data_IF_706039348728
#
_entry.id   IF_706039348728
#
_cell.length_a   1.000
_cell.length_b   1.000
_cell.length_c   1.000
_cell.angle_alpha   90.00
_cell.angle_beta   90.00
_cell.angle_gamma   90.00
#
_symmetry.space_group_name_H-M   'P 1'
#
loop_
_entity.id
_entity.type
_entity.pdbx_description
1 polymer ?
#
# COMPACT_ATOMS: atom_id res chain seq x y z
N UNK A 1 0.13 12.56 -18.29
CA UNK A 1 -0.28 14.08 -17.78
C UNK A 1 0.11 15.31 -17.66
N UNK A 2 2.10 14.75 -16.96
CA UNK A 2 2.77 16.20 -16.66
C UNK A 2 3.04 16.70 -18.01
N UNK A 3 3.97 15.21 -19.26
CA UNK A 3 3.83 16.05 -20.16
C UNK A 3 3.18 16.79 -21.63
N UNK A 4 1.50 16.09 -21.34
CA UNK A 4 0.62 17.32 -22.09
C UNK A 4 0.12 18.07 -21.17
N UNK A 5 0.54 18.54 -20.34
CA UNK A 5 0.57 19.62 -19.13
C UNK A 5 1.31 20.85 -19.22
N UNK A 6 2.54 20.48 -19.60
CA UNK A 6 3.81 21.20 -19.29
C UNK A 6 4.73 21.06 -20.49
N UNK A 7 4.65 20.28 -21.69
CA UNK A 7 5.29 19.76 -22.56
C UNK A 7 6.25 18.57 -23.18
N UNK A 8 6.63 18.58 -23.69
CA UNK A 8 7.23 17.01 -23.81
C UNK A 8 8.42 16.95 -23.53
N UNK A 9 9.00 18.15 -23.54
CA UNK A 9 10.30 18.03 -23.09
C UNK A 9 10.46 18.28 -21.57
N UNK A 10 9.57 19.18 -20.82
CA UNK A 10 9.84 19.08 -19.68
C UNK A 10 9.07 18.06 -18.73
N UNK A 11 8.03 17.42 -18.99
CA UNK A 11 7.27 16.00 -19.17
C UNK A 11 8.33 15.16 -19.47
N UNK A 12 9.35 15.16 -20.51
CA UNK A 12 10.06 14.05 -20.26
C UNK A 12 10.95 14.04 -19.06
N UNK A 13 11.79 15.48 -19.06
CA UNK A 13 12.73 15.39 -18.39
C UNK A 13 12.04 15.63 -16.55
N UNK A 14 10.98 15.56 -16.00
CA UNK A 14 10.42 15.39 -14.75
C UNK A 14 10.37 14.06 -14.91
N UNK A 15 9.70 13.28 -16.08
CA UNK A 15 9.58 11.67 -15.70
C UNK A 15 10.66 10.99 -15.97
N UNK A 16 11.75 11.95 -16.05
CA UNK A 16 13.19 10.69 -16.10
C UNK A 16 13.81 10.70 -14.86
N UNK A 17 13.63 12.10 -14.64
CA UNK A 17 13.90 12.45 -13.13
C UNK A 17 13.43 11.69 -11.68
N UNK A 18 12.27 11.50 -11.82
CA UNK A 18 11.18 10.76 -10.93
C UNK A 18 11.32 8.87 -11.36
N UNK A 19 11.64 8.28 -12.68
CA UNK A 19 12.14 7.42 -12.63
C UNK A 19 13.39 6.79 -12.05
N UNK A 20 14.79 7.81 -12.52
CA UNK A 20 15.63 7.33 -11.75
C UNK A 20 15.53 7.64 -10.35
N UNK A 21 15.09 8.11 -9.65
CA UNK A 21 14.82 8.54 -8.44
C UNK A 21 14.21 6.97 -7.75
N UNK A 22 13.29 6.64 -8.32
CA UNK A 22 12.51 5.39 -7.65
C UNK A 22 13.34 3.95 -8.17
N UNK A 23 13.84 4.00 -9.56
CA UNK A 23 15.44 3.01 -9.14
C UNK A 23 16.26 3.47 -8.67
N UNK A 24 16.80 4.21 -8.26
CA UNK A 24 17.56 4.65 -7.08
C UNK A 24 17.31 4.25 -5.27
N UNK A 25 15.77 4.23 -5.45
CA UNK A 25 15.44 3.65 -4.02
C UNK A 25 15.26 2.24 -3.99
N UNK A 26 15.03 1.40 -4.95
CA UNK A 26 14.66 0.01 -5.61
C UNK A 26 15.91 -0.17 -5.41
N UNK A 27 17.32 0.23 -5.64
CA UNK A 27 18.96 -0.36 -5.95
C UNK A 27 18.91 -0.27 -4.25
N UNK A 28 18.59 0.58 -3.27
CA UNK A 28 18.68 0.36 -2.03
C UNK A 28 18.03 -0.84 -1.07
N UNK A 29 16.77 -0.95 -2.06
CA UNK A 29 16.19 -1.96 -1.47
C UNK A 29 16.81 -3.09 -1.44
N UNK A 30 17.28 -3.80 -2.94
CA UNK A 30 17.94 -4.38 -3.28
C UNK A 30 19.16 -4.27 -2.63
N UNK A 31 20.22 -3.80 -2.14
CA UNK A 31 21.07 -3.74 -1.46
C UNK A 31 21.08 -4.42 0.13
N UNK A 32 19.85 -4.21 0.75
CA UNK A 32 19.81 -4.63 1.88
C UNK A 32 18.77 -6.36 1.63
N UNK A 33 18.00 -6.35 1.09
CA UNK A 33 17.83 -7.49 0.55
C UNK A 33 19.10 -8.63 0.27
N UNK A 34 20.02 -8.16 -0.54
CA UNK A 34 21.37 -8.99 -0.72
C UNK A 34 22.15 -9.02 1.29
N UNK A 35 22.28 -8.00 1.84
CA UNK A 35 22.80 -8.02 3.17
C UNK A 35 22.10 -9.64 4.06
N UNK A 36 21.34 -9.79 3.87
CA UNK A 36 20.51 -11.19 4.36
C UNK A 36 19.28 -10.89 4.98
N UNK A 37 18.42 -12.16 5.81
CA UNK A 37 17.37 -12.20 6.16
C UNK A 37 17.36 -11.68 7.82
N UNK A 38 18.74 -11.46 8.39
CA UNK A 38 19.12 -11.81 10.19
C UNK A 38 19.09 -9.90 10.00
N UNK A 39 19.62 -9.11 9.15
CA UNK A 39 19.26 -8.08 8.95
C UNK A 39 17.86 -7.37 9.13
N UNK A 40 17.43 -8.02 7.89
CA UNK A 40 15.55 -7.91 7.95
C UNK A 40 15.12 -7.56 8.80
N UNK A 41 15.10 -9.15 10.10
CA UNK A 41 14.51 -8.93 10.80
C UNK A 41 14.66 -7.80 12.00
N UNK A 42 15.75 -7.39 12.18
CA UNK A 42 16.03 -6.23 12.94
C UNK A 42 15.64 -5.11 12.70
N UNK A 43 15.94 -4.41 11.62
CA UNK A 43 15.26 -3.58 10.50
C UNK A 43 13.72 -3.41 10.43
N UNK A 44 13.43 -4.76 10.22
CA UNK A 44 11.57 -4.54 10.87
C UNK A 44 11.18 -3.88 11.73
N UNK A 45 11.67 -4.65 13.07
CA UNK A 45 11.29 -4.17 14.46
C UNK A 45 11.65 -2.18 14.20
N UNK A 46 13.12 -1.72 13.73
CA UNK A 46 13.17 -0.32 14.18
C UNK A 46 11.95 0.26 12.45
N UNK A 47 11.04 -0.28 11.79
CA UNK A 47 10.35 -0.09 10.44
C UNK A 47 9.23 0.05 11.93
N UNK A 48 8.71 -0.76 12.48
CA UNK A 48 7.13 -0.96 13.28
C UNK A 48 7.58 0.24 14.52
N UNK A 49 8.77 0.66 14.59
CA UNK A 49 8.26 1.53 16.07
C UNK A 49 8.72 3.05 15.55
N UNK A 50 9.14 3.31 14.18
CA UNK A 50 8.95 4.50 13.39
C UNK A 50 7.33 4.88 12.80
N UNK A 51 6.74 3.71 12.79
CA UNK A 51 5.49 3.49 12.13
C UNK A 51 4.48 3.81 12.86
N UNK A 52 4.91 3.28 14.28
CA UNK A 52 3.94 3.37 15.54
C UNK A 52 4.17 4.67 16.22
N UNK A 53 5.30 5.24 16.07
CA UNK A 53 5.54 6.47 16.42
C UNK A 53 5.08 7.56 15.73
N UNK A 54 4.76 7.64 14.25
CA UNK A 54 3.82 8.59 13.22
C UNK A 54 2.66 8.45 14.03
N UNK A 55 1.96 7.09 13.85
CA UNK A 55 0.62 6.75 13.83
C UNK A 55 0.47 7.54 15.68
N UNK A 56 1.11 7.29 16.48
CA UNK A 56 1.05 7.17 17.73
C UNK A 56 0.94 9.20 17.78
N UNK A 57 1.66 9.66 17.22
CA UNK A 57 1.40 11.62 16.52
C UNK A 57 -0.38 11.77 16.23
N UNK A 58 -0.25 10.99 14.88
CA UNK A 58 -1.60 11.37 14.92
C UNK A 58 -3.19 10.78 16.03
N UNK A 59 -2.67 9.97 16.44
CA UNK A 59 -3.83 9.79 17.65
C UNK A 59 -3.57 10.92 18.19
N UNK A 60 -2.70 11.33 18.89
CA UNK A 60 -2.31 12.54 19.75
C UNK A 60 -3.12 14.13 19.08
N UNK A 61 -2.99 14.04 17.70
CA UNK A 61 -3.29 15.49 17.07
C UNK A 61 -4.59 15.29 17.58
N UNK A 62 -5.78 14.07 17.02
CA UNK A 62 -7.04 14.47 16.92
C UNK A 62 -7.91 14.82 18.37
N UNK A 63 -6.99 14.18 19.17
CA UNK A 63 -7.76 14.43 20.56
C UNK A 63 -7.41 16.20 21.00
N UNK A 64 -6.04 16.42 21.00
CA UNK A 64 -5.77 17.39 20.99
C UNK A 64 -5.73 18.64 19.92
N UNK A 65 -5.87 18.43 18.16
CA UNK A 65 -5.98 19.59 17.87
C UNK A 65 -7.79 20.26 17.61
N UNK A 66 -7.53 21.72 17.54
CA UNK A 66 -8.88 22.20 17.69
C UNK A 66 -8.96 22.11 16.20
N UNK A 67 -10.86 22.69 16.18
CA UNK A 67 -11.51 22.72 15.05
C UNK A 67 -11.00 23.91 14.38
N UNK A 68 -9.74 23.71 12.94
CA UNK A 68 -9.22 24.56 12.12
C UNK A 68 -9.41 24.20 10.69
N UNK A 69 -9.50 25.45 9.58
CA UNK A 69 -9.43 25.51 8.21
C UNK A 69 -8.04 25.01 7.98
N UNK A 70 -8.62 24.00 6.88
CA UNK A 70 -7.27 23.06 6.06
C UNK A 70 -7.24 23.23 4.53
N UNK A 71 -6.06 23.97 4.17
CA UNK A 71 -5.95 24.15 2.52
C UNK A 71 -5.99 22.71 1.70
N UNK A 72 -6.51 22.84 0.68
CA UNK A 72 -6.68 21.78 -0.27
C UNK A 72 -5.50 21.46 -1.40
N UNK A 73 -5.01 20.63 -1.35
CA UNK A 73 -3.49 21.04 -2.12
C UNK A 73 -4.28 21.32 -3.80
N UNK A 74 -3.21 22.08 -4.59
CA UNK A 74 -3.39 22.49 -5.48
C UNK A 74 -3.22 21.61 -6.50
N UNK A 75 -3.01 20.54 -6.54
CA UNK A 75 -3.06 19.04 -7.55
C UNK A 75 -4.75 18.94 -7.64
N UNK A 76 -5.36 19.44 -7.41
CA UNK A 76 -7.11 19.03 -7.14
C UNK A 76 -7.78 19.85 -8.09
N UNK A 77 -7.51 19.75 -9.18
CA UNK A 77 -7.84 20.73 -10.43
C UNK A 77 -9.22 20.50 -10.41
N UNK A 78 -10.32 19.77 -10.03
CA UNK A 78 -11.40 19.68 -10.30
C UNK A 78 -12.30 20.99 -9.26
N UNK A 79 -11.75 20.70 -7.66
CA UNK A 79 -11.67 21.33 -6.96
C UNK A 79 -11.66 23.31 -7.42
N UNK A 80 -10.33 22.84 -7.76
CA UNK A 80 -10.18 25.04 -8.02
C UNK A 80 -10.80 25.18 -9.82
N UNK A 81 -11.85 23.74 -10.08
CA UNK A 81 -12.38 24.58 -11.29
C UNK A 81 -13.85 25.15 -11.56
N UNK A 82 -13.72 26.51 -11.62
CA UNK A 82 -14.75 27.28 -11.40
C UNK A 82 -15.27 27.43 -12.48
N UNK A 83 -17.02 27.99 -13.08
CA UNK A 83 -17.12 28.62 -14.07
C UNK A 83 -16.68 30.08 -14.55
N UNK A 84 -16.29 30.63 -15.24
CA UNK A 84 -15.79 31.85 -15.60
C UNK A 84 -16.71 33.02 -15.60
N UNK A 85 -17.80 32.45 -15.62
CA UNK A 85 -19.17 33.16 -15.23
C UNK A 85 -19.68 32.71 -14.22
N UNK A 86 -20.02 33.07 -12.96
CA UNK A 86 -20.79 32.20 -11.84
C UNK A 86 -22.63 32.88 -12.44
N UNK A 87 -23.12 33.53 -13.17
CA UNK A 87 -24.42 33.93 -13.71
C UNK A 87 -24.79 33.18 -14.81
N UNK A 88 -23.59 32.79 -15.86
CA UNK A 88 -23.47 31.76 -17.02
C UNK A 88 -23.56 30.55 -16.66
N UNK A 89 -24.61 29.31 -16.59
CA UNK A 89 -24.39 27.57 -16.27
C UNK A 89 -23.52 26.92 -17.47
N UNK A 90 -23.36 28.02 -18.69
CA UNK A 90 -22.78 26.94 -19.90
C UNK A 90 -21.35 27.76 -19.85
N UNK A 91 -20.92 28.66 -19.24
CA UNK A 91 -19.99 29.29 -19.30
C UNK A 91 -18.84 28.57 -19.26
N UNK A 92 -17.37 28.66 -19.81
CA UNK A 92 -16.76 27.56 -19.09
C UNK A 92 -15.78 27.22 -18.02
N UNK A 93 -15.73 26.40 -17.69
CA UNK A 93 -15.00 26.37 -16.54
C UNK A 93 -13.33 26.69 -16.75
N UNK A 94 -12.87 27.70 -15.62
CA UNK A 94 -11.48 28.06 -15.85
C UNK A 94 -10.99 27.46 -14.66
N UNK A 95 -9.84 27.46 -14.77
CA UNK A 95 -9.12 26.93 -13.38
C UNK A 95 -7.86 28.35 -12.51
N UNK A 96 -8.62 28.39 -11.32
CA UNK A 96 -8.79 29.83 -10.67
C UNK A 96 -7.80 29.05 -9.53
N UNK A 97 -6.22 29.16 -9.34
CA UNK A 97 -5.63 29.06 -7.98
C UNK A 97 -5.56 30.57 -7.61
N UNK A 98 -6.05 31.69 -7.63
CA UNK A 98 -5.75 33.11 -7.01
C UNK A 98 -6.29 32.85 -5.43
N UNK A 99 -7.29 31.66 -5.51
CA UNK A 99 -8.02 31.79 -3.87
C UNK A 99 -7.33 30.26 -3.52
N UNK A 100 -6.92 30.42 -2.27
CA UNK A 100 -6.21 29.13 -1.77
C UNK A 100 -7.60 28.79 -1.29
N UNK A 101 -8.41 27.69 -1.40
CA UNK A 101 -9.59 27.06 -1.23
C UNK A 101 -9.24 25.57 0.14
N UNK A 102 -10.18 26.09 1.39
CA UNK A 102 -10.21 25.38 2.16
C UNK A 102 -10.93 24.85 3.13
N UNK A 103 -10.57 23.87 3.11
CA UNK A 103 -11.80 22.55 4.23
C UNK A 103 -11.70 22.54 5.46
N UNK A 104 -12.77 22.29 6.41
CA UNK A 104 -13.29 22.29 7.34
C UNK A 104 -12.75 20.72 8.17
N UNK A 105 -11.39 21.21 9.17
CA UNK A 105 -11.18 20.06 10.37
C UNK A 105 -12.18 19.85 11.44
N UNK A 106 -13.38 19.74 11.98
CA UNK A 106 -14.20 19.75 12.89
C UNK A 106 -13.90 19.83 14.15
N UNK A 107 -13.09 18.81 14.51
CA UNK A 107 -12.52 18.22 15.98
C UNK A 107 -13.61 17.31 16.26
N UNK A 108 -13.82 16.69 16.97
CA UNK A 108 -14.91 15.59 17.45
C UNK A 108 -16.20 16.06 17.47
N UNK A 109 -16.95 15.80 16.68
CA UNK A 109 -18.47 16.50 16.05
C UNK A 109 -19.28 15.35 15.53
N UNK A 110 -20.46 15.16 16.15
CA UNK A 110 -21.35 14.30 16.02
C UNK A 110 -22.45 14.52 14.72
N UNK A 111 -22.16 16.07 14.12
CA UNK A 111 -22.64 16.42 12.93
C UNK A 111 -21.79 15.72 11.55
N UNK A 112 -20.81 16.02 11.90
CA UNK A 112 -19.68 15.50 10.89
C UNK A 112 -19.68 14.01 10.60
N UNK A 113 -20.17 13.78 11.42
CA UNK A 113 -20.14 11.92 11.80
C UNK A 113 -21.51 11.46 11.00
N UNK A 114 -22.58 12.29 11.36
CA UNK A 114 -23.76 12.03 10.43
C UNK A 114 -24.18 11.96 9.46
N UNK A 115 -23.03 13.50 8.68
CA UNK A 115 -22.99 13.99 7.36
C UNK A 115 -21.73 12.66 6.41
N UNK A 116 -20.82 11.60 7.12
CA UNK A 116 -20.00 11.32 6.78
C UNK A 116 -20.54 9.41 6.43
N UNK A 117 -21.08 8.91 7.22
CA UNK A 117 -22.40 7.75 7.28
C UNK A 117 -22.32 6.62 6.49
N UNK A 118 -22.99 8.04 5.26
CA UNK A 118 -23.20 7.11 4.20
C UNK A 118 -22.64 7.31 2.49
N UNK A 119 -22.48 6.37 2.13
CA UNK A 119 -21.69 6.47 0.65
C UNK A 119 -21.96 7.82 0.04
N UNK A 120 -21.40 8.39 -0.75
CA UNK A 120 -21.03 9.50 -1.70
C UNK A 120 -19.58 9.24 -2.81
N UNK A 121 -20.20 8.86 -3.80
CA UNK A 121 -19.08 8.09 -4.45
C UNK A 121 -18.58 9.65 -5.35
N UNK A 122 -17.60 10.29 -5.68
CA UNK A 122 -17.18 11.44 -6.37
C UNK A 122 -16.29 11.24 -7.63
N UNK A 123 -15.77 12.23 -8.20
CA UNK A 123 -14.81 11.87 -9.56
C UNK A 123 -13.36 11.92 -8.47
N UNK A 124 -12.49 11.00 -8.60
CA UNK A 124 -11.17 11.03 -8.11
C UNK A 124 -10.28 11.98 -8.81
N UNK A 125 -10.03 13.19 -8.54
CA UNK A 125 -9.33 14.17 -9.06
C UNK A 125 -8.09 13.73 -9.43
N UNK A 126 -7.49 12.84 -8.89
CA UNK A 126 -6.04 12.30 -9.96
C UNK A 126 -6.54 11.36 -11.09
N UNK A 127 -7.37 10.43 -11.36
CA UNK A 127 -7.43 9.78 -12.41
C UNK A 127 -8.89 10.16 -13.40
N UNK A 128 -9.39 11.63 -12.68
CA UNK A 128 -10.64 11.89 -13.66
C UNK A 128 -11.59 11.05 -13.81
N UNK A 129 -11.82 9.70 -12.65
CA UNK A 129 -12.81 8.83 -13.49
C UNK A 129 -14.09 8.79 -12.18
N UNK A 130 -14.90 8.84 -12.49
CA UNK A 130 -15.89 8.22 -11.54
C UNK A 130 -15.60 7.68 -10.06
N UNK A 131 -15.79 7.44 -9.14
CA UNK A 131 -15.46 6.39 -8.30
C UNK A 131 -17.14 5.36 -8.19
N UNK A 132 -16.58 4.16 -7.99
CA UNK A 132 -17.32 3.32 -7.54
C UNK A 132 -17.43 2.35 -6.65
N UNK A 133 -18.12 1.23 -5.15
CA UNK A 133 -17.69 0.84 -4.72
C UNK A 133 -16.44 -0.18 -5.24
N UNK A 134 -16.44 -1.00 -6.18
CA UNK A 134 -15.48 -1.57 -6.86
C UNK A 134 -14.40 -1.09 -6.98
N UNK A 135 -14.23 -0.04 -7.47
CA UNK A 135 -13.17 0.77 -7.41
C UNK A 135 -12.03 1.32 -6.04
N UNK A 136 -13.28 1.07 -5.03
CA UNK A 136 -12.83 1.81 -3.76
C UNK A 136 -12.39 0.55 -2.79
N UNK A 137 -13.05 -0.47 -3.18
CA UNK A 137 -12.53 -1.82 -2.62
C UNK A 137 -11.24 -2.29 -2.84
N UNK A 138 -11.06 -2.04 -4.76
CA UNK A 138 -9.71 -2.74 -5.45
C UNK A 138 -8.84 -1.96 -4.34
N UNK A 139 -8.39 -0.37 -4.16
CA UNK A 139 -7.63 0.52 -3.49
C UNK A 139 -7.16 -0.19 -2.11
N UNK A 140 -8.47 -0.40 -1.73
CA UNK A 140 -8.34 -0.38 0.20
C UNK A 140 -7.53 -2.05 0.15
N UNK A 141 -8.30 -3.05 -0.47
CA UNK A 141 -7.84 -4.17 -0.90
C UNK A 141 -6.34 -4.44 -1.08
N UNK A 142 -5.95 -3.70 -1.40
CA UNK A 142 -4.12 -3.20 -1.65
C UNK A 142 -3.51 -3.15 -0.35
N UNK A 143 -4.34 -2.18 0.68
CA UNK A 143 -3.57 -1.86 1.73
C UNK A 143 -3.54 -3.62 2.80
N UNK A 144 -4.35 -4.19 2.68
CA UNK A 144 -4.64 -5.53 3.49
C UNK A 144 -4.16 -6.96 2.79
N UNK A 145 -3.39 -6.54 1.78
CA UNK A 145 -2.65 -7.51 0.93
C UNK A 145 -1.50 -7.81 2.05
N UNK A 146 -0.74 -8.79 1.99
CA UNK A 146 0.69 -9.53 2.74
C UNK A 146 0.51 -10.13 3.58
N UNK A 147 -0.52 -11.06 3.79
CA UNK A 147 -0.77 -12.27 4.62
C UNK A 147 0.27 -12.98 5.12
N UNK A 148 1.06 -13.26 3.67
CA UNK A 148 1.39 -14.55 3.60
C UNK A 148 3.19 -14.46 3.59
N UNK A 149 3.65 -12.72 3.87
CA UNK A 149 5.12 -12.23 3.92
C UNK A 149 5.41 -13.44 5.70
N UNK A 150 5.10 -13.44 6.57
CA UNK A 150 5.19 -14.10 7.49
C UNK A 150 5.27 -16.03 7.20
N UNK A 151 4.78 -16.50 5.96
CA UNK A 151 4.74 -17.62 5.50
C UNK A 151 6.43 -17.69 4.28
N UNK A 152 6.51 -16.83 3.83
CA UNK A 152 7.47 -16.67 2.91
C UNK A 152 8.81 -16.90 3.59
N UNK A 153 8.93 -16.29 4.62
CA UNK A 153 10.30 -16.52 5.43
C UNK A 153 9.97 -18.11 6.96
N UNK A 154 8.98 -18.33 6.47
CA UNK A 154 8.95 -19.89 7.31
C UNK A 154 10.42 -20.62 7.70
N UNK A 155 11.05 -20.58 6.92
CA UNK A 155 12.73 -21.42 6.90
C UNK A 155 13.68 -21.00 7.63
N UNK A 156 13.25 -19.78 8.49
CA UNK A 156 14.26 -18.83 9.08
C UNK A 156 13.70 -19.05 10.75
N UNK A 157 12.05 -19.62 10.89
CA UNK A 157 11.90 -19.41 12.15
C UNK A 157 11.76 -20.61 13.16
N UNK A 158 12.20 -20.23 14.08
CA UNK A 158 12.75 -21.16 15.17
C UNK A 158 11.15 -22.44 15.49
N UNK A 159 10.37 -21.49 15.11
CA UNK A 159 9.07 -22.82 15.31
C UNK A 159 7.79 -22.06 14.27
N UNK A 160 7.94 -22.83 12.97
CA UNK A 160 6.92 -22.35 11.53
C UNK A 160 5.84 -22.38 12.36
N UNK A 161 5.22 -23.89 12.53
CA UNK A 161 3.84 -24.62 12.82
C UNK A 161 2.87 -23.66 14.05
N UNK A 162 4.02 -23.30 14.72
CA UNK A 162 3.37 -22.08 16.30
C UNK A 162 3.02 -21.11 15.38
N UNK A 163 4.51 -20.07 15.33
CA UNK A 163 4.54 -18.74 15.18
C UNK A 163 3.58 -18.24 13.65
N UNK A 164 3.52 -18.70 12.85
CA UNK A 164 2.48 -18.68 11.60
C UNK A 164 1.46 -18.36 11.79
N UNK A 165 0.64 -19.82 12.61
CA UNK A 165 -0.61 -19.32 12.57
C UNK A 165 -0.83 -18.04 13.74
N UNK A 166 -0.11 -18.10 14.63
CA UNK A 166 -0.35 -17.05 15.74
C UNK A 166 -0.13 -15.42 14.95
N UNK A 167 1.15 -15.25 14.71
CA UNK A 167 1.66 -14.49 14.02
C UNK A 167 0.74 -13.37 12.67
N UNK A 168 0.29 -14.63 11.88
CA UNK A 168 -0.88 -13.97 10.97
C UNK A 168 -1.86 -13.71 11.28
N UNK A 169 -3.16 -14.56 12.51
CA UNK A 169 -4.09 -14.22 12.92
C UNK A 169 -4.06 -12.59 13.71
N UNK A 170 -2.79 -13.21 14.70
CA UNK A 170 -2.53 -11.45 15.37
C UNK A 170 -2.50 -10.31 14.81
N UNK A 171 -2.02 -10.54 13.48
CA UNK A 171 -1.02 -9.41 12.83
C UNK A 171 -2.86 -8.92 12.06
N UNK A 172 -3.71 -9.99 11.46
CA UNK A 172 -4.97 -9.66 10.73
C UNK A 172 -5.63 -8.86 11.82
N UNK A 173 -5.74 -8.98 12.67
CA UNK A 173 -6.81 -8.78 14.11
C UNK A 173 -6.75 -7.42 14.06
N UNK A 174 -5.10 -6.81 14.70
CA UNK A 174 -4.45 -5.67 15.12
C UNK A 174 -4.69 -4.78 14.30
N UNK A 175 -4.63 -5.22 12.50
CA UNK A 175 -4.34 -4.10 10.82
C UNK A 175 -5.64 -4.03 11.08
N UNK A 176 -7.07 -5.10 10.87
CA UNK A 176 -8.28 -4.64 10.91
C UNK A 176 -9.03 -3.72 12.63
N UNK A 177 -8.09 -3.73 13.45
CA UNK A 177 -8.84 -2.74 14.62
C UNK A 177 -8.06 -1.28 14.11
N UNK A 178 -7.23 -0.87 13.75
CA UNK A 178 -6.33 0.13 13.58
C UNK A 178 -6.95 0.74 12.23
N UNK A 179 -7.72 -0.16 11.34
CA UNK A 179 -8.20 0.27 10.17
C UNK A 179 -9.23 1.20 10.75
N UNK A 180 -10.44 -0.05 11.51
CA UNK A 180 -11.54 0.55 11.36
C UNK A 180 -11.46 1.65 12.52
N UNK A 181 -10.41 1.99 13.61
CA UNK A 181 -10.82 2.58 14.12
C UNK A 181 -10.52 3.91 13.44
N UNK A 182 -9.27 4.41 12.91
CA UNK A 182 -8.78 5.41 12.22
C UNK A 182 -9.65 5.40 10.94
N UNK A 183 -10.76 5.04 10.44
CA UNK A 183 -11.80 5.32 9.85
C UNK A 183 -13.01 6.26 10.64
N UNK A 184 -12.99 5.45 11.73
CA UNK A 184 -13.67 5.81 12.32
C UNK A 184 -13.40 7.45 13.11
N UNK A 185 -12.29 7.50 13.77
CA UNK A 185 -11.98 8.81 14.14
C UNK A 185 -12.18 9.68 13.10
N UNK A 186 -11.43 9.94 12.06
CA UNK A 186 -11.52 10.35 10.77
C UNK A 186 -13.07 10.91 10.57
N UNK A 187 -14.23 10.10 10.32
CA UNK A 187 -15.16 9.88 10.27
C UNK A 187 -15.88 11.66 11.01
N UNK A 188 -14.84 11.12 12.28
CA UNK A 188 -15.81 12.06 13.45
C UNK A 188 -15.17 13.77 13.14
N UNK A 189 -14.01 13.29 12.88
CA UNK A 189 -13.29 14.87 12.92
C UNK A 189 -13.06 15.49 11.93
N UNK A 190 -13.86 15.42 10.79
CA UNK A 190 -13.19 15.47 9.39
C UNK A 190 -14.49 15.92 8.57
N UNK A 191 -14.43 17.26 7.84
CA UNK A 191 -15.32 17.39 7.11
C UNK A 191 -15.36 16.31 5.97
N UNK A 192 -16.29 16.10 5.29
CA UNK A 192 -16.72 15.11 3.99
C UNK A 192 -16.01 15.82 3.00
N UNK A 193 -15.90 17.04 2.58
CA UNK A 193 -14.94 17.75 1.81
C UNK A 193 -13.84 18.01 2.04
N UNK A 194 -13.41 17.87 2.89
CA UNK A 194 -12.21 17.60 3.34
C UNK A 194 -11.57 16.14 2.98
N UNK A 195 -12.03 14.95 3.46
CA UNK A 195 -11.76 13.75 2.95
C UNK A 195 -11.84 13.18 1.78
N UNK A 196 -12.74 13.86 0.62
CA UNK A 196 -12.83 13.63 -0.67
C UNK A 196 -11.23 14.30 -1.48
N UNK A 197 -11.04 15.66 -1.37
CA UNK A 197 -10.11 16.12 -2.16
C UNK A 197 -8.80 16.39 -1.61
N UNK A 198 -8.54 15.97 -0.48
CA UNK A 198 -7.18 15.92 0.47
C UNK A 198 -6.87 14.53 0.34
N UNK A 199 -6.12 13.87 -0.20
CA UNK A 199 -5.82 12.26 -0.01
C UNK A 199 -4.39 12.32 1.29
N UNK A 200 -3.69 13.56 1.29
CA UNK A 200 -2.55 13.58 2.31
C UNK A 200 -3.33 13.95 3.69
N UNK A 201 -4.75 13.95 4.00
CA UNK A 201 -5.48 14.20 5.00
C UNK A 201 -4.89 14.06 6.37
N UNK A 202 -4.43 13.42 6.53
CA UNK A 202 -3.71 12.75 7.63
C UNK A 202 -1.93 13.30 7.99
N UNK A 203 -1.46 13.69 6.77
CA UNK A 203 -0.52 14.77 7.08
C UNK A 203 -0.90 16.34 7.14
N UNK A 204 -1.91 16.37 6.69
CA UNK A 204 -2.56 17.97 7.04
C UNK A 204 -2.74 18.30 8.07
N UNK A 205 -3.72 17.40 8.44
CA UNK A 205 -4.26 17.36 9.88
C UNK A 205 -3.05 17.64 11.25
N UNK A 206 -1.91 16.54 11.30
CA UNK A 206 -1.25 16.06 12.29
C UNK A 206 -0.34 17.46 12.96
N UNK A 207 -0.24 17.56 13.85
CA UNK A 207 0.26 18.63 14.75
C UNK A 207 2.06 18.68 14.48
N UNK A 208 2.43 16.84 13.88
CA UNK A 208 4.22 17.20 13.36
C UNK A 208 4.11 16.62 12.16
N UNK A 209 3.40 17.28 10.84
CA UNK A 209 3.17 16.38 9.61
C UNK A 209 4.49 15.39 9.30
N UNK A 210 5.93 16.51 9.32
CA UNK A 210 6.83 15.66 9.05
C UNK A 210 7.24 13.82 9.42
N UNK A 211 6.25 14.15 10.59
CA UNK A 211 6.26 12.84 11.40
C UNK A 211 5.95 11.30 10.55
N UNK A 212 4.28 12.10 10.05
CA UNK A 212 3.22 11.07 9.39
C UNK A 212 3.75 10.85 7.85
N UNK A 213 4.85 11.82 7.52
CA UNK A 213 5.47 12.16 6.05
C UNK A 213 6.45 10.78 6.23
N UNK A 214 7.24 10.81 6.91
CA UNK A 214 8.54 9.73 7.64
C UNK A 214 7.77 8.44 7.99
N UNK A 215 6.92 8.03 8.43
CA UNK A 215 6.17 7.28 8.86
C UNK A 215 5.58 6.55 7.50
N UNK A 216 4.89 7.41 6.45
CA UNK A 216 4.23 6.49 4.96
C UNK A 216 5.00 6.03 4.55
N UNK A 217 6.72 6.97 4.22
CA UNK A 217 7.91 6.13 3.65
C UNK A 217 8.64 5.24 4.50
N UNK A 218 8.65 5.14 5.32
CA UNK A 218 8.95 4.15 6.19
C UNK A 218 7.76 2.73 5.67
N UNK A 219 6.91 3.07 5.82
CA UNK A 219 5.73 1.86 6.01
C UNK A 219 5.96 1.37 4.29
N UNK A 220 6.05 2.30 3.34
CA UNK A 220 6.27 1.72 2.02
C UNK A 220 7.39 1.54 1.57
N UNK A 221 8.80 1.74 2.48
CA UNK A 221 9.63 1.62 2.03
C UNK A 221 10.07 -0.14 2.63
N UNK A 222 9.45 -0.62 3.39
CA UNK A 222 9.50 -1.76 4.70
C UNK A 222 8.58 -2.70 4.05
N UNK A 223 7.42 -2.34 3.50
CA UNK A 223 6.23 -3.24 2.76
C UNK A 223 7.38 -3.89 1.29
N UNK A 224 7.76 -3.23 0.49
CA UNK A 224 8.22 -2.78 -0.50
C UNK A 224 9.46 -4.09 -0.80
N UNK A 225 10.65 -3.97 0.65
CA UNK A 225 11.41 -4.65 0.94
C UNK A 225 10.84 -6.38 1.54
N UNK A 226 10.30 -6.46 2.38
CA UNK A 226 9.41 -7.48 2.68
C UNK A 226 8.93 -8.26 1.41
N UNK A 227 8.40 -7.84 0.75
CA UNK A 227 7.46 -8.31 -0.86
C UNK A 227 9.28 -8.60 -1.88
N UNK A 228 10.03 -8.05 -1.99
CA UNK A 228 11.00 -8.45 -2.41
C UNK A 228 12.02 -9.61 -1.87
N UNK A 229 11.75 -9.22 -0.76
CA UNK A 229 12.81 -10.72 -0.10
C UNK A 229 11.55 -12.05 0.02
N UNK A 230 10.48 -11.76 0.33
CA UNK A 230 9.25 -13.00 0.18
C UNK A 230 9.42 -13.67 -1.46
N UNK A 231 8.89 -12.48 -2.71
CA UNK A 231 8.80 -12.91 -3.85
C UNK A 231 10.16 -13.56 -4.42
N UNK A 232 12.25 -13.21 -3.66
CA UNK A 232 13.15 -14.12 -4.02
C UNK A 232 13.15 -14.99 -3.41
N UNK A 233 12.67 -15.80 -2.24
CA UNK A 233 12.54 -16.48 -1.26
C UNK A 233 11.72 -17.81 -1.98
N UNK A 234 10.11 -17.35 -2.71
CA UNK A 234 9.64 -18.59 -3.30
C UNK A 234 9.91 -18.59 -4.72
N UNK A 235 10.51 -17.78 -5.50
CA UNK A 235 11.17 -18.15 -6.61
C UNK A 235 12.52 -18.84 -6.27
N UNK A 236 13.60 -18.84 -5.36
CA UNK A 236 14.14 -19.55 -5.39
C UNK A 236 13.55 -21.19 -4.79
N UNK A 237 12.69 -21.26 -4.30
CA UNK A 237 12.31 -22.59 -3.78
C UNK A 237 11.49 -23.50 -5.16
N UNK A 238 10.73 -22.69 -5.81
CA UNK A 238 10.20 -23.37 -7.38
C UNK A 238 11.21 -23.74 -7.49
N UNK A 239 12.79 -23.02 -8.16
CA UNK A 239 13.84 -23.47 -8.66
C UNK A 239 14.37 -24.55 -8.45
N UNK A 240 14.45 -24.73 -6.44
CA UNK A 240 15.08 -26.15 -6.13
C UNK A 240 13.79 -27.27 -6.22
N UNK A 241 12.63 -26.77 -6.74
CA UNK A 241 11.85 -27.76 -6.78
C UNK A 241 11.79 -27.93 -8.33
N UNK A 242 12.62 -27.93 -9.04
CA UNK A 242 13.21 -27.97 -10.66
C UNK A 242 11.90 -28.06 -11.33
N UNK A 243 10.13 -27.30 -11.39
CA UNK A 243 9.15 -27.25 -11.90
C UNK A 243 9.16 -26.65 -12.89
N UNK A 244 10.07 -25.40 -13.30
CA UNK A 244 10.48 -25.06 -14.76
C UNK A 244 11.80 -25.11 -15.59
N UNK A 245 12.69 -26.52 -14.79
CA UNK A 245 13.27 -26.83 -15.70
C UNK A 245 14.72 -26.12 -15.91
N UNK A 246 15.12 -25.99 -16.68
CA UNK A 246 16.43 -24.91 -16.95
C UNK A 246 16.51 -23.37 -16.66
N UNK A 247 15.24 -22.87 -16.97
CA UNK A 247 14.94 -21.69 -17.39
C UNK A 247 15.25 -20.95 -15.44
N UNK A 248 14.68 -21.67 -14.34
CA UNK A 248 14.99 -21.03 -13.19
C UNK A 248 16.26 -22.06 -12.71
N UNK A 249 17.06 -22.47 -13.29
CA UNK A 249 18.06 -23.46 -12.79
C UNK A 249 19.39 -22.33 -12.11
N UNK A 250 19.65 -20.99 -12.34
CA UNK A 250 20.39 -20.62 -11.84
C UNK A 250 20.02 -19.32 -10.56
N UNK A 251 18.55 -19.58 -10.56
CA UNK A 251 18.22 -19.40 -9.22
C UNK A 251 17.89 -20.08 -7.75
N UNK A 252 18.25 -21.61 -8.19
CA UNK A 252 19.08 -22.46 -7.18
C UNK A 252 20.23 -22.04 -6.34
N UNK A 253 20.54 -20.97 -6.48
CA UNK A 253 22.30 -20.48 -5.92
C UNK A 253 22.03 -20.24 -4.58
N UNK A 254 22.58 -20.42 -3.48
CA UNK A 254 22.56 -20.25 -2.11
C UNK A 254 23.71 -19.78 -1.47
N UNK A 255 24.38 -18.52 -1.36
CA UNK A 255 25.52 -18.41 -0.56
C UNK A 255 25.37 -19.17 0.91
N UNK A 256 26.32 -19.05 1.69
CA UNK A 256 27.02 -19.66 2.57
C UNK A 256 25.98 -19.37 3.86
N UNK A 257 25.57 -18.17 3.71
CA UNK A 257 25.09 -17.12 4.78
C UNK A 257 23.51 -17.89 4.59
N UNK A 258 23.10 -18.64 3.70
CA UNK A 258 22.09 -18.97 3.22
C UNK A 258 20.73 -17.98 2.03
N UNK A 259 21.15 -17.06 1.57
CA UNK A 259 20.79 -16.25 1.05
C UNK A 259 20.45 -16.28 -0.42
N UNK A 260 19.38 -16.55 -1.26
CA UNK A 260 19.68 -16.55 -2.96
C UNK A 260 19.57 -15.02 -3.71
N UNK A 261 21.23 -14.88 -3.62
CA UNK A 261 21.34 -13.68 -4.41
C UNK A 261 20.91 -13.58 -5.83
N UNK A 262 21.00 -14.38 -6.45
CA UNK A 262 20.49 -14.94 -7.67
C UNK A 262 18.86 -14.54 -7.69
N UNK A 263 18.43 -15.37 -7.34
CA UNK A 263 16.92 -15.51 -7.25
C UNK A 263 16.38 -13.74 -6.34
N UNK A 264 17.05 -13.08 -5.73
CA UNK A 264 17.02 -11.44 -5.26
C UNK A 264 16.87 -10.83 -6.65
N UNK A 265 17.90 -10.81 -7.66
CA UNK A 265 18.33 -9.85 -8.40
C UNK A 265 17.42 -10.22 -9.45
N UNK A 266 17.04 -11.68 -9.77
CA UNK A 266 15.70 -11.84 -11.03
C UNK A 266 14.65 -11.28 -10.39
N UNK A 267 14.27 -11.17 -9.10
CA UNK A 267 12.78 -10.19 -8.29
C UNK A 267 13.17 -8.83 -8.87
N UNK A 268 14.05 -8.38 -8.64
CA UNK A 268 14.19 -6.81 -8.64
C UNK A 268 14.24 -6.61 -10.34
N UNK A 269 14.89 -7.44 -11.35
CA UNK A 269 14.66 -7.24 -12.48
C UNK A 269 13.52 -6.78 -12.71
N UNK A 270 12.68 -8.07 -12.62
CA UNK A 270 11.22 -7.70 -12.85
C UNK A 270 10.40 -6.68 -12.16
N UNK A 271 11.00 -6.20 -10.91
CA UNK A 271 10.25 -5.09 -10.76
C UNK A 271 10.44 -3.88 -11.20
N UNK A 272 12.02 -3.48 -12.20
CA UNK A 272 11.85 -2.24 -12.56
C UNK A 272 11.97 -2.53 -14.07
N UNK A 273 11.44 -3.84 -14.80
CA UNK A 273 10.52 -4.06 -15.62
C UNK A 273 9.10 -3.55 -15.64
N UNK A 274 8.67 -3.74 -14.23
CA UNK A 274 7.58 -3.20 -13.98
C UNK A 274 6.97 -1.48 -13.78
N UNK A 275 8.23 -1.28 -13.23
CA UNK A 275 8.08 0.35 -13.10
C UNK A 275 8.23 0.77 -14.19
N UNK A 276 8.88 0.23 -15.36
CA UNK A 276 8.92 1.08 -16.56
C UNK A 276 7.42 1.15 -17.34
N UNK A 277 6.33 0.24 -16.69
CA UNK A 277 4.98 1.25 -17.10
C UNK A 277 4.78 2.23 -17.35
N UNK A 278 5.26 2.44 -15.72
CA UNK A 278 4.98 4.47 -15.26
C UNK A 278 3.58 4.79 -15.12
N UNK A 279 2.42 3.68 -14.25
CA UNK A 279 1.47 3.76 -14.32
C UNK A 279 1.03 2.96 -12.89
N UNK A 280 1.27 3.57 -11.99
CA UNK A 280 1.02 2.87 -10.57
C UNK A 280 -0.51 2.37 -10.32
N UNK A 281 -1.45 3.51 -11.31
CA UNK A 281 -3.22 3.26 -10.40
C UNK A 281 -3.45 1.63 -11.71
N UNK A 282 -2.88 1.33 -12.45
CA UNK A 282 -2.65 0.10 -13.37
C UNK A 282 -1.93 -0.90 -12.72
N UNK A 283 -0.91 -0.90 -12.21
CA UNK A 283 -0.08 -1.66 -11.45
C UNK A 283 -0.79 -2.16 -10.27
N UNK A 284 -1.44 -1.26 -9.49
CA UNK A 284 -1.88 -1.82 -8.00
C UNK A 284 -3.01 -2.65 -8.68
N UNK A 285 -3.83 -2.35 -9.37
CA UNK A 285 -4.64 -3.15 -10.08
C UNK A 285 -4.51 -4.64 -10.15
N UNK A 286 -3.71 -4.56 -11.32
CA UNK A 286 -2.93 -6.07 -11.71
C UNK A 286 -2.08 -6.75 -10.33
N UNK A 287 -1.81 -6.17 -9.84
CA UNK A 287 -1.83 -6.50 -8.26
C UNK A 287 -2.46 -7.28 -7.19
N UNK A 288 -3.38 -6.71 -7.22
CA UNK A 288 -4.84 -7.01 -6.47
C UNK A 288 -5.30 -8.33 -7.21
N UNK A 289 -5.27 -8.39 -8.58
CA UNK A 289 -5.93 -9.42 -9.32
C UNK A 289 -5.12 -10.57 -8.79
N UNK A 290 -3.56 -10.72 -9.13
CA UNK A 290 -2.79 -11.48 -8.84
C UNK A 290 -2.61 -12.10 -7.39
N UNK A 291 -2.92 -11.27 -6.34
CA UNK A 291 -3.39 -11.73 -5.04
C UNK A 291 -4.51 -12.33 -4.93
N UNK A 292 -5.67 -11.70 -5.20
CA UNK A 292 -7.03 -12.54 -5.13
C UNK A 292 -7.13 -13.93 -5.69
N UNK A 293 -6.25 -14.41 -6.95
CA UNK A 293 -6.32 -15.41 -7.75
C UNK A 293 -4.91 -16.45 -7.24
N UNK A 294 -4.06 -15.58 -6.21
CA UNK A 294 -3.19 -16.80 -5.09
C UNK A 294 -4.11 -16.93 -4.00
N UNK A 295 -5.17 -16.17 -3.57
CA UNK A 295 -5.52 -16.34 -2.33
C UNK A 295 -6.92 -17.74 -2.77
N UNK A 296 -7.45 -17.27 -3.64
CA UNK A 296 -8.31 -17.94 -4.14
C UNK A 296 -7.80 -19.53 -4.22
N UNK A 297 -6.67 -19.47 -5.04
CA UNK A 297 -5.78 -20.80 -5.57
C UNK A 297 -5.65 -21.37 -4.21
N UNK A 298 -5.17 -21.00 -2.79
CA UNK A 298 -4.56 -21.45 -1.83
C UNK A 298 -5.84 -22.03 -1.13
N UNK A 299 -7.01 -21.68 -1.31
CA UNK A 299 -8.37 -22.18 -0.52
C UNK A 299 -8.70 -23.43 -1.30
N UNK A 300 -9.08 -22.80 -2.83
CA UNK A 300 -9.53 -24.18 -3.44
C UNK A 300 -8.65 -25.62 -3.26
N UNK A 301 -6.98 -25.21 -3.11
CA UNK A 301 -6.27 -26.40 -2.90
C UNK A 301 -6.80 -27.12 -1.91
N UNK A 302 -6.70 -26.43 -0.61
CA UNK A 302 -6.95 -27.14 0.73
C UNK A 302 -8.53 -27.59 0.49
N UNK A 303 -9.69 -27.00 0.01
CA UNK A 303 -10.61 -27.45 -0.01
C UNK A 303 -10.74 -28.50 -0.84
N UNK A 304 -9.73 -28.91 -1.97
CA UNK A 304 -10.04 -29.95 -2.78
C UNK A 304 -9.06 -30.93 -2.44
N UNK A 305 -7.79 -30.55 -1.52
CA UNK A 305 -7.45 -31.52 -1.14
C UNK A 305 -8.02 -32.57 0.17
N UNK A 306 -9.33 -32.05 1.12
CA UNK A 306 -9.55 -32.12 1.78
C UNK A 306 -10.94 -32.98 1.33
N UNK A 307 -11.97 -32.65 0.27
CA UNK A 307 -12.76 -33.37 -0.28
C UNK A 307 -11.94 -34.71 -0.93
N UNK A 308 -11.33 -34.64 -1.23
CA UNK A 308 -10.71 -36.40 -1.81
C UNK A 308 -10.10 -36.77 -0.86
N UNK A 309 -10.03 -36.29 0.12
CA UNK A 309 -9.33 -37.08 1.50
C UNK A 309 -7.76 -37.47 1.11
N UNK A 310 -6.83 -36.61 0.70
CA UNK A 310 -5.00 -36.83 0.33
C UNK A 310 -4.95 -37.61 1.07
N UNK A 311 -4.18 -38.33 1.39
CA UNK A 311 -3.30 -39.56 2.45
C UNK A 311 -2.19 -38.60 3.40
N UNK A 312 -1.94 -37.58 2.54
CA UNK A 312 -1.13 -36.98 3.21
C UNK A 312 -0.84 -35.52 3.88
N UNK A 313 -2.67 -35.46 3.58
CA UNK A 313 -3.42 -34.09 3.94
C UNK A 313 -3.68 -34.18 5.31
N UNK A 314 -3.19 -33.49 6.82
CA UNK A 314 -3.76 -33.75 7.53
C UNK A 314 -3.54 -32.73 8.58
N UNK A 315 -4.37 -31.31 8.35
CA UNK A 315 -3.48 -30.38 9.01
C UNK A 315 -4.81 -30.28 10.39
N UNK A 316 -3.26 -30.00 10.95
CA UNK A 316 -3.53 -30.04 13.24
C UNK A 316 -3.89 -28.28 13.30
N UNK A 317 -4.29 -27.77 12.53
CA UNK A 317 -4.74 -26.29 13.06
C UNK A 317 -6.32 -26.20 13.56
N UNK A 318 -6.22 -26.13 14.74
CA UNK A 318 -7.72 -26.28 15.50
C UNK A 318 -9.08 -25.42 14.88
N UNK A 319 -8.37 -24.61 14.22
CA UNK A 319 -9.94 -23.94 13.23
C UNK A 319 -9.89 -23.81 11.90
N UNK A 320 -9.12 -25.41 11.45
CA UNK A 320 -9.07 -25.69 9.91
C UNK A 320 -10.29 -26.47 10.44
N UNK A 321 -11.75 -25.80 9.46
CA UNK A 321 -12.94 -26.52 9.06
C UNK A 321 -13.10 -27.19 7.91
N UNK A 322 -13.83 -28.71 8.10
CA UNK A 322 -14.41 -29.09 6.26
C UNK A 322 -15.82 -27.97 6.10
#
# INVERSE_FOLDING_TARGET
>A
MISRSLGPEFGGSIGVLFFVANVLVSIVILCLCLLGSSIFAKTAVIGLFVIALSYSSFLVTIFVKRATDIEIPNDNTYYYMQLSNESDPFSEKVLNYSETKTARYTSFNFKSFSENMFTNYTYDYTTGKSTDFAFMFSIIFSGVTGLMAGANVSGELARPHISIPRGTLQAVFITFLVYVLTSFLLCLTCSRELLQNNYLVMVAIDIVPSLIFVGVFAATFFSSMSNLTGASRVLQRLAQDKLFGVLLAPATFETRTGNPIVSVIISWICVVLVLMIGAMNRIAKITSIFFLLSYMGVNIACLALELTSAPNFRPNFKYFSR
#
